data_IF_913967932967
#
_entry.id   IF_913967932967
#
_cell.length_a   1.000
_cell.length_b   1.000
_cell.length_c   1.000
_cell.angle_alpha   90.00
_cell.angle_beta   90.00
_cell.angle_gamma   90.00
#
_symmetry.space_group_name_H-M   'P 1'
#
loop_
_entity.id
_entity.type
_entity.pdbx_description
1 polymer ?
#
# COMPACT_ATOMS: atom_id res chain seq x y z
N UNK A 1 18.47 9.44 -4.77
CA UNK A 1 18.45 10.07 -5.85
C UNK A 1 17.39 11.69 -5.68
N UNK A 2 18.32 12.24 -6.39
CA UNK A 2 18.17 13.63 -6.31
C UNK A 2 17.30 14.01 -7.42
N UNK A 3 15.82 14.36 -7.64
CA UNK A 3 15.15 14.80 -8.88
C UNK A 3 15.70 15.83 -9.59
N UNK A 4 16.01 16.24 -10.92
CA UNK A 4 16.39 17.49 -11.28
C UNK A 4 15.33 18.06 -12.47
N UNK A 5 14.28 18.13 -11.94
CA UNK A 5 12.77 18.45 -11.95
C UNK A 5 11.98 18.42 -13.44
N UNK A 6 12.50 16.61 -13.89
CA UNK A 6 11.68 16.73 -15.17
C UNK A 6 10.93 15.89 -14.70
N UNK A 7 9.40 15.78 -15.09
CA UNK A 7 8.43 15.11 -14.76
C UNK A 7 8.17 13.66 -14.97
N UNK A 8 9.51 13.30 -15.42
CA UNK A 8 10.01 12.01 -15.67
C UNK A 8 9.64 10.62 -14.88
N UNK A 9 8.96 9.28 -15.21
CA UNK A 9 8.58 8.35 -14.06
C UNK A 9 10.10 7.39 -13.82
N UNK A 10 10.48 7.41 -13.03
CA UNK A 10 12.12 6.65 -12.54
C UNK A 10 11.43 5.32 -12.28
N UNK A 11 12.32 4.25 -12.99
CA UNK A 11 11.87 3.11 -12.13
C UNK A 11 12.97 2.32 -12.20
N UNK A 12 12.75 1.76 -10.47
CA UNK A 12 13.72 1.17 -10.13
C UNK A 12 13.22 -0.16 -9.91
N UNK A 13 14.09 -1.16 -10.06
CA UNK A 13 14.25 -2.43 -9.63
C UNK A 13 15.06 -2.92 -8.95
N UNK A 14 14.63 -3.59 -7.56
CA UNK A 14 15.49 -4.41 -6.63
C UNK A 14 15.43 -5.92 -7.11
N UNK A 15 16.08 -6.19 -7.19
CA UNK A 15 16.75 -8.10 -7.30
C UNK A 15 17.38 -8.34 -6.20
N UNK A 16 16.51 -9.10 -5.32
CA UNK A 16 16.97 -9.52 -4.23
C UNK A 16 17.58 -11.41 -4.42
N UNK A 17 18.75 -12.02 -4.29
CA UNK A 17 19.63 -12.79 -4.78
C UNK A 17 20.03 -13.77 -3.56
N UNK A 18 20.21 -14.60 -3.41
CA UNK A 18 21.20 -15.69 -2.22
C UNK A 18 20.56 -15.52 -1.11
N UNK A 19 21.11 -16.26 -0.26
CA UNK A 19 20.48 -16.16 1.22
C UNK A 19 20.10 -14.98 2.41
N UNK A 20 20.60 -13.90 1.90
CA UNK A 20 20.21 -12.51 2.60
C UNK A 20 20.89 -11.25 1.71
N UNK A 21 19.62 -10.93 1.21
CA UNK A 21 19.94 -9.41 0.35
C UNK A 21 19.64 -8.34 1.14
N UNK A 22 19.87 -7.37 1.70
CA UNK A 22 19.70 -6.04 1.85
C UNK A 22 19.86 -4.87 1.42
N UNK A 23 19.04 -3.87 1.26
CA UNK A 23 19.07 -2.36 0.69
C UNK A 23 18.70 -1.73 0.96
N UNK A 24 19.09 0.13 0.67
CA UNK A 24 18.62 0.96 1.63
C UNK A 24 18.47 1.61 0.40
N UNK A 25 17.30 2.37 0.35
CA UNK A 25 17.15 3.50 -1.14
C UNK A 25 16.84 4.77 -0.35
N UNK A 26 17.54 5.71 -0.15
CA UNK A 26 17.15 7.26 -0.14
C UNK A 26 16.86 8.16 -0.98
N UNK A 27 15.92 8.64 -0.92
CA UNK A 27 14.86 10.02 -1.81
C UNK A 27 14.61 11.30 -1.23
N UNK A 28 15.73 12.24 -1.59
CA UNK A 28 15.73 13.33 -1.54
C UNK A 28 14.64 14.05 -2.60
N UNK A 29 13.65 14.51 -2.53
CA UNK A 29 12.48 14.69 -3.83
C UNK A 29 12.46 16.33 -3.45
N UNK A 30 13.36 17.09 -4.26
CA UNK A 30 13.04 18.32 -4.52
C UNK A 30 12.35 19.04 -5.21
N UNK A 31 11.92 18.10 -6.70
CA UNK A 31 11.30 18.69 -7.52
C UNK A 31 9.94 17.30 -7.88
N UNK A 32 8.76 17.66 -8.33
CA UNK A 32 7.82 16.95 -8.72
C UNK A 32 8.31 15.62 -9.52
N UNK A 33 8.22 14.50 -8.76
CA UNK A 33 8.54 13.38 -9.61
C UNK A 33 7.90 12.18 -8.93
N UNK A 34 7.58 10.98 -9.70
CA UNK A 34 6.94 9.93 -9.72
C UNK A 34 8.45 8.27 -10.11
N UNK A 35 8.12 7.80 -8.68
CA UNK A 35 9.11 6.58 -8.44
C UNK A 35 8.47 5.18 -8.37
N UNK A 36 8.47 4.59 -9.57
CA UNK A 36 8.44 3.10 -8.77
C UNK A 36 9.61 2.26 -8.43
N UNK A 37 9.13 1.63 -7.54
CA UNK A 37 10.41 0.58 -7.50
C UNK A 37 9.75 -0.92 -6.96
N UNK A 38 10.16 -1.68 -8.06
CA UNK A 38 9.69 -2.95 -7.92
C UNK A 38 10.95 -3.86 -7.32
N UNK A 39 10.46 -4.71 -6.40
CA UNK A 39 10.95 -6.03 -5.87
C UNK A 39 10.61 -6.68 -6.04
N UNK A 40 12.13 -7.60 -6.83
CA UNK A 40 11.87 -8.91 -7.23
C UNK A 40 12.73 -10.06 -6.97
N UNK A 41 12.93 -11.40 -7.16
CA UNK A 41 14.00 -12.14 -6.93
C UNK A 41 13.78 -12.94 -5.90
N UNK A 42 14.70 -14.41 -5.69
CA UNK A 42 14.95 -15.46 -4.86
C UNK A 42 16.00 -15.37 -3.96
N UNK A 43 15.48 -14.74 -2.81
CA UNK A 43 15.81 -14.70 -1.55
C UNK A 43 15.72 -15.07 -0.61
N UNK A 44 16.37 -15.48 0.52
CA UNK A 44 15.14 -16.75 1.92
C UNK A 44 15.22 -15.35 2.60
N UNK A 45 15.90 -13.98 3.11
CA UNK A 45 15.66 -12.87 3.53
C UNK A 45 15.67 -11.48 2.28
N UNK A 46 15.12 -11.05 2.72
CA UNK A 46 14.67 -9.67 2.24
C UNK A 46 14.93 -8.25 3.31
N UNK A 47 15.77 -7.80 3.50
CA UNK A 47 16.18 -6.47 3.95
C UNK A 47 15.64 -4.98 3.16
N UNK A 48 14.63 -4.42 3.27
CA UNK A 48 14.29 -2.89 2.45
C UNK A 48 14.08 -2.08 3.31
N UNK A 49 14.93 -1.02 3.05
CA UNK A 49 14.75 0.24 4.22
C UNK A 49 14.65 1.37 2.94
N UNK A 50 13.37 2.22 2.79
CA UNK A 50 13.87 3.29 2.18
C UNK A 50 13.44 4.63 3.06
N UNK A 51 14.32 5.26 2.58
CA UNK A 51 13.27 6.88 3.44
C UNK A 51 13.70 7.96 2.68
N UNK A 52 12.62 8.86 2.93
CA UNK A 52 12.44 10.04 2.04
C UNK A 52 12.05 11.36 2.63
N UNK A 53 11.92 12.15 2.21
CA UNK A 53 12.31 13.12 2.20
C UNK A 53 11.48 14.51 0.92
N UNK A 54 10.00 14.68 1.42
CA UNK A 54 9.76 16.08 -0.03
C UNK A 54 10.12 17.24 0.31
N UNK A 55 10.35 17.72 -0.12
CA UNK A 55 10.87 19.03 -0.32
C UNK A 55 9.32 19.97 -0.28
N UNK A 56 9.59 21.25 0.72
CA UNK A 56 8.24 22.11 0.37
C UNK A 56 8.04 22.33 -1.26
N UNK A 57 6.66 22.40 -1.21
CA UNK A 57 5.79 23.06 -2.07
C UNK A 57 5.83 21.79 -3.46
N UNK A 58 6.86 20.61 -3.07
CA UNK A 58 6.87 19.58 -4.23
C UNK A 58 5.46 18.57 -4.18
N UNK A 59 5.55 17.88 -5.39
CA UNK A 59 4.13 16.92 -5.33
C UNK A 59 5.09 15.63 -5.70
N UNK A 60 4.93 14.66 -5.37
CA UNK A 60 5.53 13.36 -4.98
C UNK A 60 4.85 12.14 -5.21
N UNK A 61 4.94 11.16 -6.20
CA UNK A 61 4.32 9.64 -6.16
C UNK A 61 5.53 8.65 -5.91
N UNK A 62 5.38 7.87 -4.94
CA UNK A 62 5.99 6.50 -4.99
C UNK A 62 4.95 5.40 -4.96
N UNK A 63 5.22 4.72 -5.56
CA UNK A 63 4.79 2.84 -5.95
C UNK A 63 6.33 2.03 -5.65
N UNK A 64 5.60 0.86 -4.88
CA UNK A 64 6.93 -0.44 -4.04
C UNK A 64 4.81 -1.29 -4.46
N UNK A 65 6.17 -2.18 -5.81
CA UNK A 65 5.92 -3.34 -5.45
C UNK A 65 6.59 -4.88 -5.54
N UNK A 66 6.10 -5.94 -4.60
CA UNK A 66 6.46 -6.69 -3.85
C UNK A 66 5.90 -7.88 -4.50
N UNK A 67 6.83 -7.91 -5.64
CA UNK A 67 6.97 -9.74 -6.31
C UNK A 67 8.14 -10.81 -6.00
N UNK A 68 8.18 -10.73 -4.66
CA UNK A 68 9.62 -11.72 -4.71
C UNK A 68 9.36 -13.15 -4.52
N UNK A 69 9.97 -14.31 -4.48
CA UNK A 69 9.80 -15.40 -4.65
C UNK A 69 8.57 -15.84 -3.94
N UNK A 70 7.96 -17.22 -3.80
CA UNK A 70 6.76 -17.42 -2.66
C UNK A 70 7.16 -18.39 -1.92
N UNK A 71 8.70 -18.42 -1.51
CA UNK A 71 9.66 -18.83 -0.60
C UNK A 71 10.07 -17.79 0.32
N UNK A 72 10.49 -16.59 -0.11
CA UNK A 72 11.00 -15.35 0.30
C UNK A 72 10.43 -14.40 1.22
N UNK A 73 11.44 -13.96 2.71
CA UNK A 73 10.94 -13.29 3.55
C UNK A 73 11.21 -11.88 3.34
N UNK A 74 9.99 -10.92 3.68
CA UNK A 74 10.51 -9.39 3.49
C UNK A 74 10.39 -8.93 5.11
N UNK A 75 11.48 -8.01 4.87
CA UNK A 75 11.98 -6.86 6.75
C UNK A 75 11.57 -5.68 6.00
N UNK A 76 10.37 -5.19 5.60
CA UNK A 76 10.70 -3.82 4.92
C UNK A 76 10.22 -2.62 5.87
N UNK A 77 10.97 -1.99 6.06
CA UNK A 77 11.13 -0.51 6.66
C UNK A 77 10.86 1.09 5.37
N UNK A 78 10.01 2.12 5.97
CA UNK A 78 10.11 2.87 5.34
C UNK A 78 9.51 4.25 6.40
N UNK A 79 10.53 5.66 6.00
CA UNK A 79 10.62 6.41 6.82
C UNK A 79 10.20 7.81 6.35
N UNK A 80 9.14 8.37 5.87
CA UNK A 80 8.85 9.57 4.91
C UNK A 80 7.99 11.14 5.79
N UNK A 81 9.36 12.21 5.48
CA UNK A 81 9.05 13.38 5.66
C UNK A 81 8.75 14.24 4.66
N UNK A 82 7.15 14.67 5.30
CA UNK A 82 6.49 15.66 4.35
C UNK A 82 6.88 16.95 4.62
N UNK A 83 7.31 18.42 3.88
CA UNK A 83 7.45 19.37 4.39
C UNK A 83 6.39 20.64 3.84
N UNK A 84 6.13 21.71 4.18
CA UNK A 84 5.35 22.61 3.79
C UNK A 84 4.86 22.24 2.81
N UNK A 85 2.92 22.75 2.50
CA UNK A 85 2.54 22.58 1.13
C UNK A 85 2.88 21.37 0.08
N UNK A 86 3.64 20.00 0.60
CA UNK A 86 3.89 19.48 0.02
C UNK A 86 2.92 17.72 -0.13
N UNK A 87 3.10 17.32 -1.05
CA UNK A 87 2.13 16.18 -0.92
C UNK A 87 2.92 14.51 -1.81
N UNK A 88 2.63 13.61 -0.90
CA UNK A 88 2.73 12.33 -1.25
C UNK A 88 1.57 11.49 -1.62
N UNK A 89 1.61 11.18 -2.89
CA UNK A 89 1.32 9.39 -3.27
C UNK A 89 1.86 8.62 -3.49
N UNK A 90 1.61 7.74 -2.30
CA UNK A 90 2.30 6.14 -2.25
C UNK A 90 1.29 5.39 -2.58
N UNK A 91 1.68 4.27 -3.43
CA UNK A 91 0.74 3.00 -3.73
C UNK A 91 1.57 2.00 -3.45
N UNK A 92 0.92 1.09 -2.88
CA UNK A 92 1.71 -0.86 -2.41
C UNK A 92 1.04 -1.49 -3.08
N UNK A 93 1.44 -2.30 -3.62
CA UNK A 93 1.44 -3.71 -4.33
C UNK A 93 2.18 -4.93 -3.46
N UNK A 94 1.64 -5.91 -2.98
CA UNK A 94 2.05 -7.02 -2.23
C UNK A 94 1.38 -8.44 -2.67
N UNK A 95 2.46 -8.86 -3.12
CA UNK A 95 1.82 -9.86 -4.10
C UNK A 95 2.63 -11.28 -4.03
N UNK A 96 4.04 -11.12 -3.58
CA UNK A 96 5.28 -12.04 -3.68
C UNK A 96 5.55 -12.00 -2.28
N UNK A 97 6.48 -13.40 -1.81
CA UNK A 97 6.91 -13.70 -0.68
C UNK A 97 6.12 -14.28 -0.06
N UNK A 98 6.59 -15.00 1.05
CA UNK A 98 6.45 -16.01 1.87
C UNK A 98 5.46 -15.21 3.44
N UNK A 99 6.69 -14.84 3.90
CA UNK A 99 6.43 -14.10 5.09
C UNK A 99 6.60 -12.27 5.00
N UNK A 100 6.13 -11.12 4.88
CA UNK A 100 6.24 -10.35 4.65
C UNK A 100 6.00 -9.04 5.87
N UNK A 101 6.90 -8.50 6.71
CA UNK A 101 6.95 -7.45 7.69
C UNK A 101 6.96 -6.24 6.96
N UNK A 102 6.07 -5.18 7.18
CA UNK A 102 6.49 -3.95 6.54
C UNK A 102 5.88 -2.76 7.80
N UNK A 103 6.50 -2.36 8.08
CA UNK A 103 6.77 -1.06 9.26
C UNK A 103 7.08 0.07 8.59
N UNK A 104 5.90 0.96 8.42
CA UNK A 104 5.70 2.26 7.50
C UNK A 104 5.38 3.75 8.36
N UNK A 105 6.72 4.50 8.30
CA UNK A 105 5.84 5.56 9.08
C UNK A 105 5.95 7.00 8.22
N UNK A 106 5.22 7.91 8.54
CA UNK A 106 5.23 9.42 7.70
C UNK A 106 4.56 10.41 8.65
N UNK A 107 5.88 11.02 8.19
CA UNK A 107 5.56 12.73 9.56
C UNK A 107 5.44 13.99 8.75
N UNK A 108 4.18 14.48 9.42
CA UNK A 108 4.53 15.74 8.35
C UNK A 108 4.61 17.05 9.61
N UNK A 109 6.33 17.50 9.05
CA UNK A 109 6.98 18.46 9.64
C UNK A 109 6.58 19.94 9.07
N UNK A 110 5.51 20.28 8.06
CA UNK A 110 5.34 21.45 7.50
C UNK A 110 3.87 21.25 7.70
N UNK A 111 3.42 22.29 7.52
CA UNK A 111 1.62 22.61 6.91
C UNK A 111 1.29 22.54 6.11
N UNK A 112 -0.29 22.23 6.03
CA UNK A 112 -0.23 22.27 4.35
C UNK A 112 0.29 21.00 3.67
N UNK A 113 0.53 20.09 4.11
CA UNK A 113 1.27 18.85 3.85
C UNK A 113 -0.07 17.47 3.28
N UNK A 114 0.04 16.71 2.52
CA UNK A 114 -0.75 16.09 1.90
C UNK A 114 -0.21 14.94 2.07
N UNK A 115 -0.42 13.72 2.64
CA UNK A 115 -0.32 12.04 2.10
C UNK A 115 -1.30 10.70 1.73
N UNK A 116 -1.74 10.54 1.03
CA UNK A 116 -2.23 9.64 0.54
C UNK A 116 -1.77 8.32 -0.04
N UNK A 117 -2.14 7.44 0.89
CA UNK A 117 -1.65 6.19 1.02
C UNK A 117 -2.53 4.47 0.62
N UNK A 118 -2.24 3.93 -0.59
CA UNK A 118 -2.91 3.12 -0.34
C UNK A 118 -2.11 1.67 -0.77
N UNK A 119 -2.44 0.57 -0.31
CA UNK A 119 -1.83 -0.53 -0.19
C UNK A 119 -2.87 -1.87 -0.62
N UNK A 120 -2.80 -2.41 -1.89
CA UNK A 120 -3.29 -3.85 -1.72
C UNK A 120 -2.42 -4.67 -1.52
N UNK A 121 -3.38 -5.84 -1.29
CA UNK A 121 -2.44 -7.13 -0.46
C UNK A 121 -3.33 -8.44 -1.17
N UNK A 122 -2.50 -8.94 -1.98
CA UNK A 122 -3.38 -10.60 -2.86
C UNK A 122 -2.47 -11.60 -1.67
N UNK A 123 -3.26 -12.36 -1.17
CA UNK A 123 -3.31 -13.38 -0.16
C UNK A 123 -3.21 -14.56 -0.65
N UNK A 124 -2.35 -15.84 -0.92
CA UNK A 124 -2.43 -17.10 -1.32
C UNK A 124 -1.88 -18.04 -0.72
N UNK A 125 -2.04 -19.05 -0.68
CA UNK A 125 -1.45 -20.38 -0.09
C UNK A 125 -1.39 -20.12 0.89
N UNK A 126 -0.13 -19.95 1.80
CA UNK A 126 0.23 -19.86 3.46
C UNK A 126 0.80 -18.57 3.52
N UNK A 127 0.66 -17.88 2.52
CA UNK A 127 1.20 -16.25 2.55
C UNK A 127 0.89 -15.44 4.11
N UNK A 128 1.93 -14.73 4.70
CA UNK A 128 1.41 -14.03 5.64
C UNK A 128 2.22 -13.09 5.25
N UNK A 129 0.77 -11.67 5.42
CA UNK A 129 1.53 -10.25 5.29
C UNK A 129 1.32 -9.82 6.46
N UNK A 130 1.98 -9.00 7.02
CA UNK A 130 1.61 -7.74 7.94
C UNK A 130 2.25 -5.98 7.78
N UNK A 131 1.51 -5.59 7.46
CA UNK A 131 1.89 -3.86 7.70
C UNK A 131 1.47 -3.45 8.83
N UNK A 132 2.33 -2.46 9.31
CA UNK A 132 2.16 -1.50 10.66
C UNK A 132 2.59 -0.41 9.68
N UNK A 133 1.44 0.60 9.93
CA UNK A 133 1.55 1.93 9.19
C UNK A 133 1.67 3.05 10.16
N UNK A 134 2.03 4.05 10.33
CA UNK A 134 2.07 5.51 11.30
C UNK A 134 1.80 6.10 10.34
N UNK A 135 1.02 7.27 10.24
CA UNK A 135 0.95 8.78 9.72
C UNK A 135 1.07 9.51 11.33
N UNK A 136 1.66 10.86 11.17
CA UNK A 136 2.14 11.56 12.29
C UNK A 136 1.82 12.96 11.99
N UNK A 137 0.86 13.08 12.59
CA UNK A 137 -0.29 15.02 11.87
C UNK A 137 0.91 16.06 12.93
N UNK A 138 2.33 16.44 13.16
CA UNK A 138 3.23 17.13 13.98
C UNK A 138 2.16 18.54 14.18
N UNK A 139 2.37 18.92 12.67
CA UNK A 139 1.56 20.38 12.54
C UNK A 139 0.32 20.77 11.89
N UNK A 140 -0.10 21.75 12.20
CA UNK A 140 -1.57 21.95 11.72
C UNK A 140 -1.86 21.90 10.05
N UNK A 141 -2.74 21.77 9.76
CA UNK A 141 -3.59 22.02 8.50
C UNK A 141 -2.80 20.78 7.41
N UNK A 142 -2.71 19.74 7.95
CA UNK A 142 -2.21 18.49 7.53
C UNK A 142 -2.96 17.53 7.08
N UNK A 143 -3.54 16.58 6.06
CA UNK A 143 -4.27 15.85 5.23
C UNK A 143 -3.56 14.44 5.02
N UNK A 144 -4.23 13.84 5.69
CA UNK A 144 -4.30 12.27 5.42
C UNK A 144 -5.36 11.45 4.95
N UNK A 145 -4.93 10.17 4.35
CA UNK A 145 -6.19 9.42 3.82
C UNK A 145 -5.29 7.86 3.54
N UNK A 146 -5.62 6.70 4.20
CA UNK A 146 -4.88 5.32 4.37
C UNK A 146 -6.04 4.25 3.90
N UNK A 147 -5.66 3.92 2.56
CA UNK A 147 -6.47 2.48 2.51
C UNK A 147 -5.39 1.20 2.10
N UNK A 148 -6.31 0.24 2.91
CA UNK A 148 -5.65 -1.05 2.51
C UNK A 148 -6.61 -1.75 2.19
N UNK A 149 -6.61 -2.56 1.34
CA UNK A 149 -7.49 -3.68 0.84
C UNK A 149 -6.70 -5.31 0.70
N UNK A 150 -7.25 -6.15 1.18
CA UNK A 150 -6.69 -7.54 1.21
C UNK A 150 -7.52 -8.46 0.52
N UNK A 151 -7.35 -9.04 -0.38
CA UNK A 151 -7.77 -10.22 -0.43
C UNK A 151 -7.27 -11.81 -0.30
N UNK A 152 -7.47 -12.43 0.42
CA UNK A 152 -6.90 -13.77 1.30
C UNK A 152 -7.78 -14.90 0.69
N UNK A 153 -6.68 -15.62 -0.03
CA UNK A 153 -7.29 -16.98 -0.37
C UNK A 153 -5.98 -17.90 0.61
N UNK A 154 -6.78 -19.49 0.11
CA UNK A 154 -6.21 -20.59 0.72
C UNK A 154 -6.08 -20.09 2.70
N UNK A 155 -5.00 -20.29 2.98
CA UNK A 155 -4.56 -20.50 4.22
C UNK A 155 -3.85 -19.40 4.83
N UNK A 156 -3.68 -18.32 3.55
CA UNK A 156 -2.90 -17.00 3.84
C UNK A 156 -3.66 -16.40 4.93
N UNK A 157 -2.93 -15.34 5.60
CA UNK A 157 -3.17 -14.00 6.74
C UNK A 157 -2.27 -12.84 6.11
N UNK A 158 -3.38 -11.73 6.38
CA UNK A 158 -3.19 -10.47 5.77
C UNK A 158 -3.24 -9.90 7.17
N UNK A 159 -2.52 -9.26 7.81
CA UNK A 159 -2.92 -7.94 9.01
C UNK A 159 -2.28 -6.82 8.24
N UNK A 160 -3.45 -5.88 9.33
CA UNK A 160 -3.10 -4.32 8.63
C UNK A 160 -3.71 -3.63 9.89
N UNK A 161 -2.25 -3.06 10.76
CA UNK A 161 -2.33 -2.29 12.10
C UNK A 161 -1.63 -0.46 10.93
N UNK A 162 -3.23 0.57 11.47
CA UNK A 162 -2.74 1.10 11.43
C UNK A 162 -3.00 2.76 12.40
N UNK A 163 -1.97 3.29 12.94
CA UNK A 163 -2.07 4.03 13.79
C UNK A 163 -1.68 5.88 12.78
N UNK A 164 -2.89 6.33 13.13
CA UNK A 164 -3.06 8.32 12.80
C UNK A 164 -2.96 8.94 14.04
N UNK A 165 -1.86 9.67 14.34
CA UNK A 165 -1.72 10.42 15.74
C UNK A 165 -1.61 12.18 15.37
N UNK A 166 -2.93 12.77 16.17
CA UNK A 166 -2.87 13.98 15.53
C UNK A 166 -2.32 14.76 17.12
N UNK A 167 -1.22 15.36 17.33
CA UNK A 167 -0.50 16.12 18.12
C UNK A 167 -1.43 17.33 18.60
N UNK A 168 -1.60 17.55 19.84
CA UNK A 168 -1.87 18.67 20.53
C UNK A 168 -2.23 19.85 19.86
N UNK A 169 -0.86 20.37 19.17
CA UNK A 169 -1.23 21.83 18.71
C UNK A 169 -1.12 21.15 17.25
N UNK A 170 -1.55 20.18 16.36
CA UNK A 170 -2.03 20.22 15.19
C UNK A 170 -3.58 20.27 14.67
N UNK A 171 -4.09 21.29 15.01
CA UNK A 171 -5.43 21.57 14.39
C UNK A 171 -5.38 21.78 13.21
N UNK A 172 -7.08 21.51 12.82
CA UNK A 172 -7.37 21.98 11.14
C UNK A 172 -7.21 20.44 10.76
N UNK A 173 -6.59 19.35 11.18
CA UNK A 173 -6.06 17.86 10.25
C UNK A 173 -7.23 17.49 9.89
N UNK A 174 -7.32 16.68 8.81
CA UNK A 174 -8.11 15.52 8.09
C UNK A 174 -7.68 14.96 7.98
N UNK A 175 -8.03 13.45 8.68
CA UNK A 175 -6.99 12.20 8.84
C UNK A 175 -8.19 10.70 8.72
N UNK A 176 -7.88 9.78 7.61
CA UNK A 176 -8.87 9.30 7.41
C UNK A 176 -8.14 7.81 7.14
N UNK A 177 -8.35 6.76 7.71
CA UNK A 177 -8.17 5.49 7.38
C UNK A 177 -9.23 4.19 7.02
N UNK A 178 -9.16 3.41 6.10
CA UNK A 178 -10.13 3.09 5.56
C UNK A 178 -9.32 1.07 5.18
N UNK A 179 -10.04 0.20 6.06
CA UNK A 179 -9.67 -1.55 5.80
C UNK A 179 -10.37 -2.07 5.25
N UNK A 180 -9.96 -2.51 4.00
CA UNK A 180 -11.37 -3.89 3.32
C UNK A 180 -10.19 -4.94 3.19
N UNK A 181 -11.17 -6.15 3.70
CA UNK A 181 -10.90 -7.73 3.65
C UNK A 181 -11.76 -8.23 2.26
N UNK A 182 -11.39 -9.00 1.91
CA UNK A 182 -11.86 -9.73 0.68
C UNK A 182 -11.62 -11.35 1.39
N UNK A 183 -12.41 -12.40 2.35
CA UNK A 183 -11.85 -13.52 1.94
C UNK A 183 -12.39 -14.52 1.14
N UNK A 184 -11.62 -14.94 0.64
CA UNK A 184 -12.00 -15.95 -0.65
C UNK A 184 -12.00 -17.61 -0.06
N UNK A 185 -11.84 -17.90 1.25
CA UNK A 185 -11.23 -18.98 1.71
C UNK A 185 -12.26 -19.18 3.01
N UNK A 186 -12.84 -20.47 3.64
CA UNK A 186 -12.61 -20.31 5.14
C UNK A 186 -11.37 -20.58 5.95
N UNK A 187 -10.00 -20.78 5.47
CA UNK A 187 -9.15 -21.02 6.23
C UNK A 187 -8.42 -19.46 6.01
N UNK A 188 -8.81 -18.63 5.21
CA UNK A 188 -8.13 -17.70 5.01
C UNK A 188 -8.76 -16.72 6.05
N UNK A 189 -7.36 -15.99 6.66
CA UNK A 189 -7.58 -14.55 8.06
C UNK A 189 -6.98 -13.14 6.86
N UNK A 190 -7.86 -12.20 7.48
CA UNK A 190 -7.54 -11.09 7.23
C UNK A 190 -8.05 -10.40 9.03
N UNK A 191 -7.26 -9.34 8.85
CA UNK A 191 -6.88 -8.59 10.70
C UNK A 191 -6.66 -7.18 10.17
N UNK A 192 -7.78 -6.10 10.32
CA UNK A 192 -8.10 -4.89 10.39
C UNK A 192 -7.75 -3.98 11.61
N UNK A 193 -6.97 -3.87 12.25
CA UNK A 193 -6.62 -2.77 13.13
C UNK A 193 -6.51 -1.56 13.39
N UNK A 194 -7.27 -0.49 13.18
CA UNK A 194 -7.13 1.01 12.84
C UNK A 194 -7.14 1.69 14.30
N UNK A 195 -6.29 2.32 14.51
CA UNK A 195 -5.85 3.33 15.91
C UNK A 195 -5.95 4.61 15.19
N UNK A 196 -6.12 5.68 16.24
CA UNK A 196 -6.06 6.92 16.42
C UNK A 196 -5.79 7.60 17.85
N UNK A 197 -4.72 8.06 17.94
CA UNK A 197 -4.62 9.12 18.93
C UNK A 197 -4.43 10.43 18.58
N UNK A 198 -5.72 10.91 18.65
CA UNK A 198 -6.30 12.47 18.82
C UNK A 198 -6.09 13.33 19.90
N UNK A 199 -4.97 14.35 20.21
CA UNK A 199 -4.75 15.12 21.00
C UNK A 199 -5.23 16.71 20.95
N UNK A 200 -5.28 16.53 19.63
CA UNK A 200 -5.75 18.28 19.27
C UNK A 200 -7.31 18.25 19.28
N UNK A 201 -8.05 19.64 19.88
CA UNK A 201 -9.38 19.57 19.57
C UNK A 201 -10.20 19.85 18.45
N UNK A 202 -9.79 20.56 17.45
CA UNK A 202 -10.41 20.88 16.08
C UNK A 202 -9.68 20.46 14.96
N UNK A 203 -10.09 19.09 15.00
CA UNK A 203 -9.48 18.36 13.51
C UNK A 203 -11.18 17.54 13.31
N UNK A 204 -10.96 16.59 12.01
CA UNK A 204 -11.50 15.67 11.16
C UNK A 204 -10.58 14.22 11.09
N UNK A 205 -11.13 13.39 12.07
CA UNK A 205 -10.35 12.28 12.23
C UNK A 205 -11.74 11.17 12.34
N UNK A 206 -11.29 10.13 11.44
CA UNK A 206 -12.54 9.29 11.30
C UNK A 206 -11.33 7.62 10.85
N UNK A 207 -12.19 6.39 10.85
CA UNK A 207 -11.83 5.13 10.57
C UNK A 207 -12.75 4.03 10.46
N UNK A 208 -12.53 3.39 9.05
CA UNK A 208 -13.30 2.06 9.34
C UNK A 208 -12.47 0.89 8.95
N UNK A 209 -13.13 -0.16 9.42
CA UNK A 209 -13.10 -1.45 8.86
C UNK A 209 -14.20 -2.59 8.84
N UNK A 210 -13.89 -3.50 7.72
CA UNK A 210 -14.67 -4.24 7.08
C UNK A 210 -13.89 -5.63 6.56
N UNK A 211 -14.91 -6.53 6.68
CA UNK A 211 -13.91 -7.45 6.01
C UNK A 211 -15.38 -8.61 5.66
N UNK A 212 -15.36 -8.92 4.45
CA UNK A 212 -16.97 -10.03 4.06
C UNK A 212 -16.51 -11.02 3.07
N UNK A 213 -16.97 -12.03 3.08
CA UNK A 213 -16.51 -12.83 2.00
C UNK A 213 -17.02 -12.64 0.46
N UNK A 214 -16.75 -13.41 -0.26
CA UNK A 214 -16.76 -13.06 -1.77
C UNK A 214 -18.78 -13.22 -2.06
N UNK A 215 -19.36 -11.86 -2.37
CA UNK A 215 -20.72 -11.81 -2.36
C UNK A 215 -21.38 -12.97 -3.61
N UNK A 216 -22.38 -13.68 -2.97
CA UNK A 216 -22.56 -15.04 -3.54
C UNK A 216 -23.65 -14.26 -5.14
N UNK A 217 -24.49 -13.66 -4.86
CA UNK A 217 -25.08 -12.98 -5.67
C UNK A 217 -24.32 -12.05 -7.10
N UNK A 218 -22.98 -11.06 -6.82
CA UNK A 218 -22.06 -10.97 -7.94
C UNK A 218 -21.78 -11.22 -8.31
N UNK A 219 -21.14 -13.11 -7.20
CA UNK A 219 -20.60 -14.15 -8.48
C UNK A 219 -21.73 -14.67 -8.96
N UNK A 220 -23.12 -15.06 -8.76
CA UNK A 220 -24.21 -15.48 -9.49
C UNK A 220 -24.18 -14.95 -10.57
N UNK A 221 -24.64 -13.59 -10.67
CA UNK A 221 -24.63 -12.66 -12.00
C UNK A 221 -23.41 -12.60 -13.12
N UNK A 222 -21.96 -12.78 -12.67
CA UNK A 222 -21.52 -12.71 -13.48
C UNK A 222 -20.96 -14.13 -14.53
N UNK A 223 -20.96 -15.46 -13.21
CA UNK A 223 -21.79 -16.34 -13.93
C UNK A 223 -22.39 -16.38 -15.13
N UNK A 224 -23.79 -15.68 -15.04
CA UNK A 224 -24.96 -15.86 -15.33
C UNK A 224 -24.91 -14.95 -16.93
N UNK A 225 -23.34 -14.47 -16.96
CA UNK A 225 -23.13 -13.88 -18.26
C UNK A 225 -22.10 -14.36 -18.85
N UNK A 226 -22.01 -15.74 -18.77
CA UNK A 226 -20.96 -16.40 -19.27
C UNK A 226 -19.94 -16.82 -18.81
N UNK A 227 -19.31 -16.16 -17.53
CA UNK A 227 -18.02 -16.03 -16.85
C UNK A 227 -18.15 -17.73 -16.34
N UNK A 228 -17.34 -18.52 -16.66
CA UNK A 228 -16.91 -19.96 -15.20
C UNK A 228 -16.82 -19.01 -13.65
N UNK A 229 -17.05 -19.54 -12.74
CA UNK A 229 -16.50 -19.13 -11.92
C UNK A 229 -15.03 -18.68 -11.33
N UNK A 230 -13.93 -19.64 -11.61
CA UNK A 230 -12.58 -19.05 -11.67
C UNK A 230 -12.58 -17.83 -12.36
N UNK A 231 -12.80 -17.44 -13.41
CA UNK A 231 -12.81 -16.42 -14.11
C UNK A 231 -13.50 -15.21 -13.31
N UNK A 232 -15.14 -15.21 -13.19
CA UNK A 232 -15.67 -14.22 -11.76
C UNK A 232 -15.29 -14.21 -11.56
N UNK A 233 -14.41 -15.03 -10.06
CA UNK A 233 -13.91 -15.03 -8.86
C UNK A 233 -12.66 -13.61 -9.19
N UNK A 234 -11.84 -13.75 -10.08
CA UNK A 234 -10.77 -13.31 -10.43
C UNK A 234 -11.19 -11.98 -11.01
N UNK A 235 -12.06 -11.50 -11.48
CA UNK A 235 -12.77 -10.06 -11.69
C UNK A 235 -13.16 -9.51 -10.26
N UNK A 236 -14.11 -10.06 -9.71
CA UNK A 236 -14.29 -9.70 -8.26
C UNK A 236 -13.35 -9.37 -7.25
N UNK A 237 -11.94 -10.04 -7.18
CA UNK A 237 -10.70 -9.79 -7.07
C UNK A 237 -9.79 -8.46 -7.25
N UNK A 238 -9.61 -8.77 -8.61
CA UNK A 238 -9.34 -7.46 -9.31
C UNK A 238 -9.88 -6.20 -8.78
N UNK A 239 -11.19 -6.04 -9.13
CA UNK A 239 -12.27 -5.08 -9.27
C UNK A 239 -12.31 -4.76 -7.61
N UNK A 240 -11.80 -5.46 -6.67
CA UNK A 240 -11.92 -5.07 -4.97
C UNK A 240 -10.52 -4.64 -4.94
N UNK A 241 -9.46 -4.83 -5.28
CA UNK A 241 -7.78 -4.49 -4.96
C UNK A 241 -7.67 -3.70 -5.83
N UNK A 242 -8.53 -3.27 -7.04
CA UNK A 242 -8.46 -1.55 -7.76
C UNK A 242 -8.61 -0.76 -7.27
N UNK A 243 -9.97 -1.06 -6.73
CA UNK A 243 -10.98 0.28 -5.71
C UNK A 243 -9.93 0.34 -4.43
N UNK A 244 -9.10 -0.29 -4.32
CA UNK A 244 -8.11 0.21 -3.38
C UNK A 244 -7.31 1.16 -3.63
N UNK A 245 -6.73 1.64 -4.65
CA UNK A 245 -5.82 3.25 -5.76
C UNK A 245 -6.77 4.03 -5.65
N UNK A 246 -8.45 4.02 -5.60
CA UNK A 246 -9.53 4.70 -6.24
C UNK A 246 -9.57 6.39 -5.50
N UNK A 247 -8.45 6.37 -4.72
CA UNK A 247 -8.00 7.54 -3.80
C UNK A 247 -6.93 8.49 -3.94
N UNK A 248 -6.10 7.53 -5.08
CA UNK A 248 -4.93 8.31 -5.39
C UNK A 248 -5.11 8.68 -6.89
N UNK A 249 -4.40 9.91 -7.32
CA UNK A 249 -5.18 10.97 -8.12
C UNK A 249 -3.83 10.56 -9.40
N UNK A 250 -2.77 10.18 -9.23
CA UNK A 250 -1.81 10.60 -9.70
C UNK A 250 -1.38 9.52 -10.95
N UNK A 251 -2.13 9.40 -12.10
CA UNK A 251 -2.88 8.62 -13.11
C UNK A 251 -1.01 7.61 -13.48
N UNK A 252 -0.38 7.81 -13.41
CA UNK A 252 1.05 6.87 -13.77
C UNK A 252 0.92 6.01 -12.99
N UNK A 253 0.91 6.52 -11.59
CA UNK A 253 1.13 5.55 -10.44
C UNK A 253 -0.57 4.07 -10.05
N UNK A 254 -1.47 5.04 -10.32
CA UNK A 254 -2.36 3.89 -10.46
C UNK A 254 -2.57 3.19 -11.62
N UNK A 255 -2.06 3.56 -12.82
CA UNK A 255 -2.06 2.53 -14.09
C UNK A 255 -1.15 1.95 -14.00
N UNK A 256 0.42 1.90 -13.60
CA UNK A 256 0.99 1.29 -12.70
C UNK A 256 0.88 -0.25 -12.02
N UNK A 257 0.07 0.46 -11.03
CA UNK A 257 -0.20 -0.82 -9.18
C UNK A 257 -1.51 -1.71 -10.47
N UNK A 258 -2.49 -1.08 -11.12
CA UNK A 258 -3.47 -1.92 -11.74
C UNK A 258 -2.89 -2.87 -12.93
N UNK A 259 -1.72 -2.30 -14.37
CA UNK A 259 -1.07 -3.25 -14.38
C UNK A 259 -0.33 -4.44 -13.99
N UNK A 260 0.26 -4.27 -13.56
CA UNK A 260 0.68 -5.18 -11.92
C UNK A 260 0.05 -6.21 -11.74
N UNK A 261 -1.33 -5.72 -11.10
CA UNK A 261 -2.62 -6.58 -10.62
C UNK A 261 -2.57 -7.31 -11.27
N UNK A 262 -3.02 -6.74 -12.76
CA UNK A 262 -4.17 -7.66 -13.77
C UNK A 262 -2.84 -8.69 -13.84
N UNK A 263 -1.70 -8.71 -14.39
CA UNK A 263 -0.82 -9.98 -14.84
C UNK A 263 -0.91 -10.73 -13.71
N UNK A 264 -0.47 -10.00 -12.62
CA UNK A 264 -0.38 -11.18 -11.42
C UNK A 264 -1.73 -12.23 -11.46
N UNK A 265 -2.74 -11.46 -11.52
CA UNK A 265 -3.87 -12.19 -11.77
C UNK A 265 -4.20 -13.17 -12.75
N UNK A 266 -3.80 -13.10 -13.49
CA UNK A 266 -3.63 -13.31 -14.99
C UNK A 266 -2.87 -14.69 -14.90
N UNK A 267 -1.48 -14.59 -14.55
CA UNK A 267 -0.87 -15.97 -13.53
C UNK A 267 -1.18 -16.54 -13.05
N UNK A 268 -2.35 -16.24 -11.68
CA UNK A 268 -2.28 -17.49 -10.99
C UNK A 268 -3.40 -18.47 -11.42
N UNK A 269 -4.41 -17.18 -12.02
CA UNK A 269 -5.37 -18.18 -13.13
C UNK A 269 -4.97 -19.15 -14.06
N UNK A 270 -3.62 -19.30 -14.31
CA UNK A 270 -3.08 -20.28 -15.40
C UNK A 270 -2.49 -21.43 -14.80
N UNK A 271 -2.66 -21.52 -13.26
CA UNK A 271 -2.03 -22.47 -12.74
C UNK A 271 -3.66 -23.58 -12.34
#
# INVERSE_FOLDING_TARGET
LETDGSTEVIHLQAIASGHVAVGHLHLDVKHDTVVFLHLSGESDWTGLHVTGEVAPNVRAAFGLVNELATNGKLLHCEDWTINRDASLEWAGLSIGGFRCKSDLRTHFVGTGGSFNQAISVHGSQQRHVDHHIEIHHDVPHTNSSLHVHAACDDQSHSIATGLLTIAEHANHCDAGQVFKNLLLSEKARAEAIPELEVLADEVAAAHGAASAPVDSDQLHYLMSRGLDEESAVALLIEGFMQDGFSTLEHEALVNEMRTRLTVHLECELKR
#
